data_IF_871229766612
#
_entry.id   IF_871229766612
#
_cell.length_a   1.000
_cell.length_b   1.000
_cell.length_c   1.000
_cell.angle_alpha   90.00
_cell.angle_beta   90.00
_cell.angle_gamma   90.00
#
_symmetry.space_group_name_H-M   'P 1'
#
loop_
_entity.id
_entity.type
_entity.pdbx_description
1 polymer ?
#
# COMPACT_ATOMS: atom_id res chain seq x y z
N UNK A 1 -8.09 -25.43 -57.46
CA UNK A 1 -8.02 -24.40 -56.93
C UNK A 1 -7.24 -23.85 -55.79
N UNK A 2 -6.34 -22.63 -56.41
CA UNK A 2 -5.36 -22.00 -55.16
C UNK A 2 -5.96 -21.11 -54.37
N UNK A 3 -5.13 -21.13 -53.34
CA UNK A 3 -5.47 -20.27 -52.35
C UNK A 3 -5.04 -18.60 -52.35
N UNK A 4 -6.17 -17.97 -52.83
CA UNK A 4 -5.36 -16.20 -53.07
C UNK A 4 -4.85 -15.51 -51.51
N UNK A 5 -4.12 -14.89 -52.55
CA UNK A 5 -2.71 -13.89 -51.26
C UNK A 5 -3.94 -13.00 -50.58
N UNK A 6 -3.06 -13.25 -48.84
CA UNK A 6 -3.69 -12.24 -48.08
C UNK A 6 -3.15 -11.00 -48.21
N UNK A 7 -3.86 -9.76 -48.21
CA UNK A 7 -3.20 -8.81 -48.40
C UNK A 7 -2.62 -8.10 -46.79
N UNK A 8 -1.68 -7.70 -47.12
CA UNK A 8 -1.09 -6.93 -45.77
C UNK A 8 -1.50 -5.88 -45.66
N UNK A 9 -1.53 -4.78 -44.05
CA UNK A 9 -1.76 -3.91 -44.04
C UNK A 9 -0.90 -2.88 -43.83
N UNK A 10 -1.00 -1.68 -44.41
CA UNK A 10 -0.10 -1.04 -44.20
C UNK A 10 0.24 0.08 -42.98
N UNK A 11 1.44 0.46 -43.21
CA UNK A 11 1.80 1.23 -41.80
C UNK A 11 1.63 2.20 -42.14
N UNK A 12 0.58 2.84 -41.12
CA UNK A 12 0.12 4.66 -41.33
C UNK A 12 1.14 5.06 -39.96
N UNK A 13 1.99 5.70 -40.74
CA UNK A 13 2.80 6.75 -40.04
C UNK A 13 2.07 7.82 -39.08
N UNK A 14 2.64 7.71 -38.09
CA UNK A 14 1.93 8.81 -37.14
C UNK A 14 2.53 10.31 -37.19
N UNK A 15 1.95 11.07 -37.97
CA UNK A 15 3.04 12.62 -37.64
C UNK A 15 2.70 13.28 -36.16
N UNK A 16 3.81 13.23 -35.41
CA UNK A 16 3.82 14.15 -34.41
C UNK A 16 3.58 15.75 -34.65
N UNK A 17 2.42 16.00 -34.37
CA UNK A 17 1.44 17.37 -34.22
C UNK A 17 2.37 18.21 -33.36
N UNK A 18 3.38 18.99 -33.88
CA UNK A 18 4.12 19.72 -32.90
C UNK A 18 2.48 21.51 -32.96
N UNK A 19 2.70 21.30 -31.51
CA UNK A 19 1.78 22.23 -31.09
C UNK A 19 2.37 22.99 -29.28
N UNK A 20 3.22 23.67 -29.66
CA UNK A 20 3.84 24.20 -28.22
C UNK A 20 3.06 25.03 -27.85
N UNK A 21 2.29 25.57 -26.59
CA UNK A 21 1.38 26.60 -26.18
C UNK A 21 2.84 27.50 -25.83
N UNK A 22 2.19 28.77 -25.92
CA UNK A 22 3.66 30.05 -25.95
C UNK A 22 3.21 30.33 -24.06
N UNK A 23 4.16 30.58 -24.07
CA UNK A 23 4.86 30.88 -22.68
C UNK A 23 4.47 31.72 -22.67
N UNK A 24 3.65 32.20 -21.53
CA UNK A 24 3.54 33.59 -20.61
C UNK A 24 4.24 33.87 -19.31
N UNK A 25 5.00 35.26 -19.38
CA UNK A 25 5.72 35.22 -18.42
C UNK A 25 4.63 35.63 -17.31
N UNK A 26 4.73 35.28 -15.96
CA UNK A 26 3.90 35.67 -15.17
C UNK A 26 4.63 37.22 -14.06
N UNK A 27 3.87 37.88 -13.95
CA UNK A 27 4.33 39.37 -13.33
C UNK A 27 5.05 38.61 -11.93
N UNK A 28 6.23 39.33 -11.28
CA UNK A 28 6.37 39.15 -10.12
C UNK A 28 5.67 39.82 -9.04
N UNK A 29 4.69 38.61 -8.32
CA UNK A 29 3.94 39.19 -6.90
C UNK A 29 4.56 39.51 -6.06
N UNK A 30 4.54 40.91 -5.31
CA UNK A 30 4.88 41.16 -4.41
C UNK A 30 4.92 40.32 -3.33
N UNK A 31 6.15 40.08 -2.17
CA UNK A 31 6.20 39.33 -1.27
C UNK A 31 5.64 40.45 0.00
N UNK A 32 4.42 39.75 0.51
CA UNK A 32 4.01 40.39 1.89
C UNK A 32 4.81 40.00 3.08
N UNK A 33 5.13 40.45 3.57
CA UNK A 33 6.52 40.11 4.70
C UNK A 33 5.40 39.45 6.04
N UNK A 34 5.26 38.08 6.09
CA UNK A 34 4.94 37.27 7.18
C UNK A 34 5.45 38.08 8.33
N UNK A 35 5.25 38.34 9.07
CA UNK A 35 5.31 38.60 10.92
C UNK A 35 5.40 36.95 11.44
N UNK A 36 6.47 36.15 11.17
CA UNK A 36 6.24 34.70 12.13
C UNK A 36 6.27 34.98 13.41
N UNK A 37 5.16 33.96 14.25
CA UNK A 37 5.04 34.20 15.44
C UNK A 37 6.25 33.69 16.21
N UNK A 38 6.48 34.22 17.26
CA UNK A 38 7.69 33.58 18.05
C UNK A 38 6.98 32.10 18.55
N UNK A 39 6.78 31.18 18.41
CA UNK A 39 6.93 29.77 19.03
C UNK A 39 7.60 29.70 20.17
N UNK A 40 7.50 29.88 21.33
CA UNK A 40 8.12 29.81 22.32
C UNK A 40 8.53 27.84 22.36
N UNK A 41 9.89 27.58 21.88
CA UNK A 41 10.36 26.67 21.95
C UNK A 41 10.32 25.90 23.82
N UNK A 42 9.30 25.25 24.44
CA UNK A 42 9.55 24.53 25.44
C UNK A 42 10.36 23.60 25.39
N UNK A 43 11.24 23.43 26.16
CA UNK A 43 12.02 22.82 26.11
C UNK A 43 11.48 21.15 26.86
N UNK A 44 11.26 20.23 25.57
CA UNK A 44 10.16 19.07 26.11
C UNK A 44 12.28 18.19 26.37
N UNK A 45 12.53 17.89 27.12
CA UNK A 45 13.38 16.91 27.56
C UNK A 45 12.84 15.53 26.90
N UNK A 46 13.70 15.68 26.18
CA UNK A 46 13.62 14.54 25.00
C UNK A 46 13.89 13.25 25.60
N UNK A 47 12.47 12.41 25.79
CA UNK A 47 13.32 11.09 26.39
C UNK A 47 13.62 10.36 25.55
N UNK A 48 14.87 9.64 25.78
CA UNK A 48 15.63 8.92 24.57
C UNK A 48 14.95 7.64 24.84
N UNK A 49 14.29 6.95 23.39
CA UNK A 49 13.72 5.98 23.09
C UNK A 49 12.22 5.53 23.03
N UNK A 50 11.73 7.03 23.11
CA UNK A 50 10.24 6.82 22.58
C UNK A 50 10.45 7.46 21.19
N UNK A 51 9.94 6.41 20.11
CA UNK A 51 9.63 6.97 18.66
C UNK A 51 8.35 8.57 19.15
N UNK A 52 8.73 9.21 17.68
CA UNK A 52 7.93 10.46 18.10
C UNK A 52 6.13 9.48 17.73
N UNK A 53 4.96 9.97 17.87
CA UNK A 53 3.94 9.19 17.89
C UNK A 53 3.16 9.18 16.28
N UNK A 54 3.16 8.19 15.66
CA UNK A 54 2.51 7.64 14.32
C UNK A 54 2.04 9.20 13.88
N UNK A 55 1.84 9.34 12.74
CA UNK A 55 1.45 10.75 12.00
C UNK A 55 0.62 9.96 10.95
N UNK A 56 -0.68 9.65 10.95
CA UNK A 56 -1.11 9.33 9.24
C UNK A 56 -1.26 10.28 8.68
N UNK A 57 -1.33 9.53 7.14
CA UNK A 57 -1.66 10.24 6.16
C UNK A 57 -2.83 10.59 6.20
N UNK A 58 -3.79 11.86 6.24
CA UNK A 58 -4.85 12.10 5.97
C UNK A 58 -5.46 11.40 4.74
N UNK A 59 -6.81 10.58 5.09
CA UNK A 59 -7.42 10.01 4.34
C UNK A 59 -9.06 10.54 4.24
N UNK A 60 -9.97 10.87 3.60
CA UNK A 60 -11.75 11.38 3.29
C UNK A 60 -12.43 10.39 4.46
N UNK A 61 -13.30 10.67 5.26
CA UNK A 61 -13.61 9.62 6.63
C UNK A 61 -14.70 9.01 5.77
N UNK A 62 -15.12 8.72 4.82
CA UNK A 62 -16.17 7.67 4.08
C UNK A 62 -15.18 6.95 3.17
N UNK A 63 -13.61 7.27 3.39
CA UNK A 63 -12.79 6.19 2.70
C UNK A 63 -12.62 5.43 3.54
N UNK A 64 -12.24 3.72 3.51
CA UNK A 64 -11.89 2.54 4.13
C UNK A 64 -10.31 3.34 4.89
N UNK A 65 -10.83 3.47 6.41
CA UNK A 65 -9.74 4.04 7.39
C UNK A 65 -8.88 3.01 7.93
N UNK A 66 -8.83 1.65 7.41
CA UNK A 66 -7.41 0.74 7.69
C UNK A 66 -6.38 0.81 7.15
N UNK A 67 -5.56 0.30 7.47
CA UNK A 67 -4.00 0.26 6.79
C UNK A 67 -3.45 2.03 6.28
N UNK A 68 -3.43 2.76 7.12
CA UNK A 68 -3.03 4.28 6.92
C UNK A 68 -1.35 4.37 6.50
N UNK A 69 -0.69 5.00 6.05
CA UNK A 69 0.58 5.56 5.61
C UNK A 69 0.98 6.12 6.79
N UNK A 70 2.36 5.91 7.60
CA UNK A 70 2.44 6.55 8.84
C UNK A 70 3.50 7.05 7.92
N UNK A 71 3.16 8.22 8.18
CA UNK A 71 4.48 9.44 7.89
C UNK A 71 5.41 9.81 9.32
N UNK A 72 5.20 9.34 10.09
CA UNK A 72 6.27 8.88 10.90
C UNK A 72 8.01 8.60 10.64
N UNK A 73 7.37 7.48 9.36
CA UNK A 73 8.53 6.59 8.98
C UNK A 73 8.73 6.65 7.65
N UNK A 74 9.48 7.66 7.47
CA UNK A 74 9.67 8.41 5.98
C UNK A 74 11.03 8.01 5.17
N UNK A 75 11.69 6.39 5.51
CA UNK A 75 12.98 6.31 5.12
C UNK A 75 13.24 6.97 3.09
N UNK A 76 14.47 7.22 3.16
CA UNK A 76 15.14 7.92 2.61
C UNK A 76 14.68 6.65 0.69
N UNK A 77 14.27 6.67 -0.34
CA UNK A 77 13.94 5.66 -1.12
C UNK A 77 14.67 6.47 -2.53
N UNK A 78 15.07 5.20 -3.06
CA UNK A 78 15.99 5.59 -4.48
C UNK A 78 15.01 4.68 -5.78
N UNK A 79 15.24 4.90 -7.25
CA UNK A 79 14.77 3.98 -8.39
C UNK A 79 14.99 2.32 -7.79
N UNK A 80 16.06 2.11 -7.18
CA UNK A 80 16.18 0.74 -6.73
C UNK A 80 16.11 0.68 -5.28
N UNK A 81 15.67 1.35 -4.94
CA UNK A 81 15.44 0.92 -2.81
C UNK A 81 13.24 1.15 -3.24
N UNK A 82 12.76 -0.22 -3.04
CA UNK A 82 11.09 0.27 -2.59
C UNK A 82 11.09 0.86 -1.53
N UNK A 83 10.26 1.28 -1.84
CA UNK A 83 9.54 1.80 -0.24
C UNK A 83 7.87 0.43 0.32
N UNK A 84 8.85 -0.08 1.05
CA UNK A 84 8.06 -1.16 1.70
C UNK A 84 6.95 -0.59 2.25
N UNK A 85 6.10 -1.94 2.72
CA UNK A 85 4.44 -1.60 2.58
C UNK A 85 3.32 -0.88 1.57
N UNK A 86 4.01 -0.91 0.63
CA UNK A 86 3.50 -0.70 -0.61
C UNK A 86 3.63 0.51 -0.86
N UNK A 87 4.30 1.20 -0.04
CA UNK A 87 4.74 3.23 -0.72
C UNK A 87 4.97 3.14 -1.93
N UNK A 88 4.57 4.12 -1.80
CA UNK A 88 5.42 5.22 -3.56
C UNK A 88 6.92 5.79 -3.17
N UNK A 89 7.64 5.94 -3.96
CA UNK A 89 8.61 6.67 -3.82
C UNK A 89 8.69 7.77 -3.83
N UNK A 90 8.24 8.99 -3.83
CA UNK A 90 8.18 10.74 -3.75
C UNK A 90 9.33 11.09 -4.50
N UNK A 91 9.73 10.99 -6.13
CA UNK A 91 10.44 11.67 -6.83
C UNK A 91 11.17 12.95 -6.35
N UNK A 92 10.43 14.00 -5.88
CA UNK A 92 11.17 15.22 -5.69
C UNK A 92 11.36 15.07 -4.13
N UNK A 93 11.33 14.33 -3.32
CA UNK A 93 11.39 14.56 -1.94
C UNK A 93 12.53 13.37 -1.77
N UNK A 94 13.15 12.36 -2.92
CA UNK A 94 13.48 11.18 -2.05
C UNK A 94 13.06 10.29 -1.12
N UNK A 95 11.41 10.37 -0.53
CA UNK A 95 11.43 9.86 0.55
C UNK A 95 10.03 8.93 0.34
N UNK A 96 9.62 7.47 0.98
CA UNK A 96 8.56 7.24 1.26
C UNK A 96 7.59 7.80 1.73
N UNK A 97 6.49 7.71 0.94
CA UNK A 97 4.80 8.04 1.44
C UNK A 97 3.81 7.51 0.85
N UNK A 98 3.01 8.17 0.85
CA UNK A 98 1.71 7.99 0.27
C UNK A 98 1.59 8.01 -1.62
N UNK A 99 1.30 7.33 -2.24
CA UNK A 99 0.95 7.41 -3.40
C UNK A 99 -0.21 8.54 -3.73
N UNK A 100 -0.48 9.24 -4.66
CA UNK A 100 -1.43 10.33 -4.99
C UNK A 100 -2.22 9.70 -6.42
N UNK A 101 -0.98 9.13 -7.36
CA UNK A 101 -1.62 8.86 -8.54
C UNK A 101 -0.55 8.01 -8.99
N UNK A 102 -1.28 6.99 -10.25
CA UNK A 102 -0.41 5.47 -10.45
C UNK A 102 0.65 5.85 -10.80
N UNK A 103 1.54 6.97 -11.53
CA UNK A 103 2.45 7.65 -11.95
C UNK A 103 3.03 7.38 -10.62
N UNK A 104 3.43 7.31 -9.31
CA UNK A 104 3.81 7.01 -8.58
C UNK A 104 4.66 6.09 -7.93
N UNK A 105 3.36 4.89 -8.59
CA UNK A 105 4.03 3.63 -8.48
C UNK A 105 4.72 2.82 -9.51
N UNK A 106 5.14 1.66 -9.35
CA UNK A 106 5.95 0.84 -10.24
C UNK A 106 5.24 0.22 -11.72
N UNK A 107 5.90 0.15 -12.68
CA UNK A 107 5.00 -0.57 -13.76
C UNK A 107 3.99 -1.62 -13.88
N UNK A 108 3.58 -1.41 -13.54
CA UNK A 108 2.10 -2.74 -13.26
C UNK A 108 1.06 -2.81 -11.88
N UNK A 109 1.61 -1.56 -11.87
CA UNK A 109 0.73 -1.03 -10.13
C UNK A 109 0.19 0.14 -10.52
N UNK A 110 -1.22 0.03 -9.42
CA UNK A 110 -2.23 1.13 -9.51
C UNK A 110 -1.67 1.95 -8.14
N UNK A 111 -2.09 3.31 -7.92
CA UNK A 111 -2.12 3.85 -6.53
C UNK A 111 -3.65 3.59 -5.96
N UNK A 112 -3.89 2.89 -4.98
CA UNK A 112 -5.17 2.65 -4.15
C UNK A 112 -4.74 2.74 -3.09
N UNK A 113 -5.93 3.55 -2.13
CA UNK A 113 -5.79 3.74 -1.15
C UNK A 113 -4.52 4.38 -0.45
N UNK A 114 -3.68 5.35 -1.33
CA UNK A 114 -2.42 5.77 -0.70
C UNK A 114 -1.41 4.58 -1.05
N UNK A 115 -1.61 3.21 -1.28
CA UNK A 115 -0.64 2.23 -1.69
C UNK A 115 -0.45 2.36 -3.45
N UNK A 116 0.71 1.25 -3.61
CA UNK A 116 1.38 0.48 -4.77
C UNK A 116 0.87 -0.58 -4.83
N UNK A 117 -0.66 -0.71 -5.84
CA UNK A 117 -0.88 -2.46 -5.28
C UNK A 117 -0.43 -2.57 -6.89
N UNK A 118 -0.48 -3.81 -6.87
CA UNK A 118 -0.31 -4.87 -8.69
C UNK A 118 -1.93 -4.55 -8.95
N UNK A 119 -1.96 -4.39 -10.60
CA UNK A 119 -2.93 -3.67 -11.23
C UNK A 119 -4.01 -4.96 -10.99
N UNK A 120 -2.89 -6.55 -11.14
CA UNK A 120 -3.82 -7.42 -11.36
C UNK A 120 -4.54 -7.89 -10.10
N UNK A 121 -4.57 -7.16 -9.18
CA UNK A 121 -5.13 -7.13 -7.81
C UNK A 121 -6.13 -6.07 -7.19
N UNK A 122 -6.17 -5.39 -8.11
CA UNK A 122 -6.97 -3.96 -7.92
C UNK A 122 -8.57 -4.03 -8.78
N UNK A 123 -9.32 -4.22 -7.69
CA UNK A 123 -10.66 -3.86 -8.15
C UNK A 123 -11.54 -2.45 -7.73
N UNK A 124 -10.89 -1.49 -7.29
CA UNK A 124 -11.17 -0.50 -6.77
C UNK A 124 -10.45 0.57 -5.97
N UNK A 125 -10.25 1.30 -6.98
CA UNK A 125 -9.20 2.63 -6.15
C UNK A 125 -9.80 3.39 -4.75
N UNK A 126 -10.96 3.89 -4.78
CA UNK A 126 -11.73 4.49 -3.65
C UNK A 126 -12.94 4.23 -3.65
N UNK A 127 -13.78 4.51 -3.01
CA UNK A 127 -15.06 4.47 -2.19
C UNK A 127 -15.82 4.77 -3.45
N UNK A 128 -15.98 5.64 -4.41
CA UNK A 128 -16.27 6.10 -5.77
C UNK A 128 -16.49 5.18 -6.98
N UNK A 129 -15.48 4.16 -6.73
CA UNK A 129 -15.29 3.14 -7.65
C UNK A 129 -16.69 1.61 -7.27
N UNK A 130 -17.15 2.01 -5.75
CA UNK A 130 -17.63 0.66 -5.47
C UNK A 130 -19.17 1.41 -5.22
N UNK A 131 -20.58 0.57 -4.84
CA UNK A 131 -21.84 0.90 -4.79
C UNK A 131 -22.04 1.90 -3.85
N UNK A 132 -23.53 2.64 -3.52
CA UNK A 132 -23.42 3.31 -2.63
C UNK A 132 -23.21 2.86 -1.41
N UNK A 133 -23.30 1.76 -0.97
CA UNK A 133 -23.32 1.19 0.59
C UNK A 133 -21.77 0.30 0.60
N UNK A 134 -21.07 0.70 -0.44
CA UNK A 134 -19.89 -0.49 -0.52
C UNK A 134 -18.54 0.35 -0.47
N UNK A 135 -16.97 0.38 0.34
CA UNK A 135 -16.24 0.51 0.68
C UNK A 135 -14.98 -0.13 -0.10
N UNK A 136 -13.84 0.74 -0.63
CA UNK A 136 -12.85 0.00 -1.35
C UNK A 136 -12.23 -0.29 -0.07
N UNK A 137 -12.06 -1.35 -0.33
CA UNK A 137 -11.21 -2.13 1.13
C UNK A 137 -9.53 -2.35 0.67
N UNK A 138 -8.89 -2.33 1.61
CA UNK A 138 -7.17 -2.71 0.92
C UNK A 138 -6.85 -4.02 1.82
N UNK A 139 -6.64 -4.94 1.48
CA UNK A 139 -6.14 -6.12 2.61
C UNK A 139 -4.92 -6.83 1.85
N UNK A 140 -4.60 -7.80 2.71
CA UNK A 140 -2.87 -8.44 2.64
C UNK A 140 -1.82 -8.07 3.69
N UNK A 141 -0.94 -8.67 4.19
CA UNK A 141 0.25 -8.58 4.08
C UNK A 141 1.02 -9.09 2.94
N UNK A 142 1.70 -8.46 3.07
CA UNK A 142 3.23 -9.41 1.85
C UNK A 142 4.49 -9.32 2.75
N UNK A 143 5.19 -10.12 2.76
CA UNK A 143 6.48 -10.39 3.80
C UNK A 143 7.49 -10.11 2.67
N UNK A 144 7.06 -9.61 1.36
CA UNK A 144 8.32 -8.94 0.39
C UNK A 144 8.59 -7.47 0.85
N UNK A 145 9.61 -7.32 0.00
CA UNK A 145 10.57 -6.17 0.34
C UNK A 145 9.90 -5.02 -0.27
N UNK A 146 9.18 -5.18 -1.06
CA UNK A 146 8.24 -4.06 -1.81
C UNK A 146 6.80 -3.81 -0.77
N UNK A 147 6.58 -5.13 0.15
CA UNK A 147 5.38 -5.36 0.75
C UNK A 147 3.49 -5.47 -0.12
N UNK A 148 3.96 -5.18 -1.17
CA UNK A 148 2.14 -5.52 -2.08
C UNK A 148 1.91 -6.93 -2.59
N UNK A 149 2.73 -7.58 -2.61
CA UNK A 149 2.21 -9.00 -4.02
C UNK A 149 1.25 -9.69 -3.54
N UNK A 150 1.15 -10.01 -2.05
CA UNK A 150 -0.58 -10.33 -1.52
C UNK A 150 -1.86 -9.21 -1.50
N UNK A 151 -1.16 -7.78 -1.57
CA UNK A 151 -2.25 -6.71 -1.22
C UNK A 151 -3.33 -6.67 -2.59
N UNK A 152 -4.49 -6.70 -1.48
CA UNK A 152 -5.51 -6.66 -2.75
C UNK A 152 -6.57 -5.62 -2.30
N UNK A 153 -7.02 -4.68 -3.20
CA UNK A 153 -8.26 -4.00 -3.14
C UNK A 153 -9.20 -4.30 -4.11
N UNK A 154 -11.26 -4.23 -3.09
CA UNK A 154 -11.82 -5.12 -3.47
C UNK A 154 -12.85 -4.32 -2.61
N UNK A 155 -14.20 -3.80 -3.66
CA UNK A 155 -15.70 -3.50 -2.70
C UNK A 155 -16.13 -4.41 -1.95
N UNK A 156 -15.97 -3.96 -0.75
CA UNK A 156 -16.68 -4.56 0.54
C UNK A 156 -17.86 -4.21 0.51
N UNK A 157 -18.79 -4.62 0.75
CA UNK A 157 -20.35 -4.26 0.44
C UNK A 157 -20.65 -3.66 2.41
N UNK A 158 -20.99 -2.82 3.30
CA UNK A 158 -21.11 -2.56 4.54
C UNK A 158 -22.43 -3.15 5.08
N UNK A 159 -22.89 -3.77 4.09
CA UNK A 159 -23.95 -5.47 4.80
C UNK A 159 -23.20 -6.08 5.59
N UNK A 160 -22.67 -5.94 6.94
CA UNK A 160 -22.40 -6.51 7.77
C UNK A 160 -23.62 -7.06 8.40
N UNK A 161 -24.10 -8.41 8.25
CA UNK A 161 -25.57 -9.22 7.87
C UNK A 161 -26.63 -8.07 9.28
N UNK A 162 -27.76 -7.85 8.25
CA UNK A 162 -28.99 -8.31 9.54
C UNK A 162 -28.47 -9.06 10.00
N UNK A 163 -28.40 -8.41 11.97
CA UNK A 163 -28.95 -9.31 12.91
C UNK A 163 -29.17 -10.31 12.60
N UNK A 164 -28.39 -11.77 12.48
CA UNK A 164 -28.84 -12.83 11.87
C UNK A 164 -29.67 -13.04 13.84
N UNK A 165 -31.06 -13.22 13.60
CA UNK A 165 -31.49 -13.08 15.19
C UNK A 165 -31.31 -13.79 15.49
N UNK A 166 -31.01 -13.79 16.62
CA UNK A 166 -29.85 -14.45 17.34
C UNK A 166 -30.93 -16.24 17.56
N UNK A 167 -30.52 -17.17 16.79
CA UNK A 167 -31.32 -17.87 17.01
C UNK A 167 -31.59 -18.30 18.69
N UNK A 168 -32.84 -18.21 19.07
CA UNK A 168 -33.13 -18.59 20.54
C UNK A 168 -32.81 -19.68 21.41
N UNK A 169 -31.96 -19.50 22.19
CA UNK A 169 -31.38 -20.83 22.62
C UNK A 169 -32.18 -21.80 23.09
N UNK A 170 -33.00 -22.60 22.59
CA UNK A 170 -33.53 -23.64 22.65
C UNK A 170 -32.52 -25.17 22.02
N UNK A 171 -31.28 -24.58 22.95
CA UNK A 171 -30.07 -25.77 22.39
C UNK A 171 -30.44 -26.68 23.72
N UNK A 172 -30.97 -27.75 23.83
CA UNK A 172 -31.25 -29.18 24.04
C UNK A 172 -29.46 -29.54 24.39
N UNK A 173 -29.65 -29.41 25.97
CA UNK A 173 -28.51 -29.93 26.45
C UNK A 173 -27.70 -31.94 26.17
N UNK A 174 -27.39 -32.32 25.58
CA UNK A 174 -27.05 -32.94 25.17
C UNK A 174 -25.92 -33.63 23.97
N UNK A 175 -24.53 -33.50 24.59
CA UNK A 175 -23.75 -33.74 24.24
C UNK A 175 -22.01 -33.64 24.97
N UNK A 176 -21.37 -34.16 26.05
CA UNK A 176 -20.45 -34.41 25.97
C UNK A 176 -19.41 -34.88 25.14
N UNK A 177 -18.71 -34.55 24.25
CA UNK A 177 -17.74 -34.91 24.24
C UNK A 177 -16.13 -34.32 24.62
N UNK A 178 -15.04 -35.05 25.38
CA UNK A 178 -14.73 -34.84 25.79
C UNK A 178 -13.36 -34.63 24.61
N UNK A 179 -12.58 -33.02 24.93
CA UNK A 179 -11.84 -33.11 23.30
C UNK A 179 -10.43 -33.90 23.78
N UNK A 180 -10.09 -34.56 22.73
CA UNK A 180 -8.46 -34.96 23.06
C UNK A 180 -7.66 -34.17 22.87
N UNK A 181 -6.25 -34.31 23.36
CA UNK A 181 -5.61 -32.63 23.17
C UNK A 181 -4.57 -33.33 21.83
N UNK A 182 -5.07 -32.24 21.10
CA UNK A 182 -3.71 -32.37 19.82
C UNK A 182 -2.08 -31.38 20.51
N UNK A 183 -1.31 -32.47 20.33
CA UNK A 183 0.55 -32.38 20.71
C UNK A 183 0.47 -32.24 19.43
N UNK A 184 0.84 -30.81 19.41
CA UNK A 184 1.70 -30.04 18.13
C UNK A 184 3.12 -30.06 18.52
N UNK A 185 3.98 -30.74 17.11
CA UNK A 185 5.12 -30.87 17.92
C UNK A 185 6.10 -29.37 17.52
N UNK A 186 6.27 -28.81 19.11
CA UNK A 186 7.15 -27.58 19.07
C UNK A 186 8.84 -27.95 18.07
N UNK A 187 8.92 -28.48 16.90
CA UNK A 187 10.39 -27.98 16.52
C UNK A 187 10.75 -26.63 16.36
N UNK A 188 11.17 -26.38 17.56
CA UNK A 188 12.34 -25.10 17.65
C UNK A 188 13.60 -25.42 17.41
N UNK A 189 14.53 -24.42 16.20
CA UNK A 189 15.41 -23.86 16.44
C UNK A 189 16.68 -24.78 16.62
N UNK A 190 17.05 -25.69 16.70
CA UNK A 190 18.02 -26.71 16.69
C UNK A 190 19.20 -26.82 15.48
N UNK A 191 18.50 -26.87 14.17
CA UNK A 191 19.68 -27.18 13.00
C UNK A 191 19.79 -25.93 12.31
N UNK A 192 19.63 -25.14 12.92
CA UNK A 192 20.03 -23.86 11.52
C UNK A 192 21.41 -23.39 12.28
N UNK A 193 21.64 -23.50 13.71
CA UNK A 193 22.97 -23.08 14.08
C UNK A 193 23.85 -23.53 14.20
N UNK A 194 23.82 -25.42 13.68
CA UNK A 194 24.96 -26.03 13.86
C UNK A 194 25.45 -26.04 12.32
N UNK A 195 24.37 -25.73 11.30
CA UNK A 195 25.47 -25.83 10.01
C UNK A 195 25.96 -24.43 9.16
N UNK A 196 25.43 -23.46 10.27
CA UNK A 196 26.38 -21.96 9.64
C UNK A 196 28.01 -22.55 10.54
N UNK A 197 28.02 -23.48 11.92
CA UNK A 197 29.18 -23.54 12.27
C UNK A 197 30.37 -24.53 11.58
N UNK A 198 29.80 -25.52 10.81
CA UNK A 198 30.62 -26.56 10.30
C UNK A 198 31.20 -25.75 8.78
N UNK A 199 30.40 -24.55 8.20
CA UNK A 199 31.53 -23.84 7.06
C UNK A 199 32.40 -22.77 7.46
N UNK A 200 32.89 -23.08 8.67
CA UNK A 200 33.82 -22.06 8.67
C UNK A 200 35.19 -22.89 9.26
N UNK A 201 35.05 -24.16 9.16
CA UNK A 201 36.12 -25.32 9.47
C UNK A 201 36.90 -25.58 7.90
N UNK A 202 35.79 -25.47 7.01
CA UNK A 202 36.88 -25.64 5.45
C UNK A 202 37.00 -24.77 5.02
N UNK A 203 38.26 -24.67 5.66
CA UNK A 203 38.51 -23.51 4.84
C UNK A 203 40.84 -24.16 4.44
N UNK A 204 41.15 -24.38 3.67
CA UNK A 204 42.86 -25.20 3.58
C UNK A 204 44.05 -24.30 3.86
#
# INVERSE_FOLDING_TARGET
EAPAPVARPEHREHQPSAARPAFVPAAPRAVAASTAPTVKAADAEATPGLLPPPRFHPRAAEEWQGMKVDLSLQPPCMESFHCGQAMACNVAEHRCGPCEVDADCGSGEACVLDHCVLDSNVSCRHRADCGEDALCVLSGLSAGIRGNAEMRAYCQSNTLGTPEEAPTAEHDSSATHPAEPQEHPTVYGGALLESLRAEADAEP
#
